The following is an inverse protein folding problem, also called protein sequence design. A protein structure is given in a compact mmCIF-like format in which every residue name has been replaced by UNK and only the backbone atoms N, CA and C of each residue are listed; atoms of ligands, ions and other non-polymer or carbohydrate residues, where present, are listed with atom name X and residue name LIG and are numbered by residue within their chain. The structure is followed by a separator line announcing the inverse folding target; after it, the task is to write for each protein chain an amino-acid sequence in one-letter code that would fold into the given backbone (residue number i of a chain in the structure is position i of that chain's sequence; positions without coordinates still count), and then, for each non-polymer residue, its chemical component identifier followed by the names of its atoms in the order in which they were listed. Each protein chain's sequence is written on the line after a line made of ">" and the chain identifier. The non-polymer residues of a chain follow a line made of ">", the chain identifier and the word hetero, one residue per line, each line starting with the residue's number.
data_IF_946451565598
#
_entry.id   IF_946451565598
#
_cell.length_a   1.000
_cell.length_b   1.000
_cell.length_c   1.000
_cell.angle_alpha   90.00
_cell.angle_beta   90.00
_cell.angle_gamma   90.00
#
_symmetry.space_group_name_H-M   'P 1'
#
loop_
_entity.id
_entity.type
_entity.pdbx_description
1 polymer ?
#
# COMPACT_ATOMS: atom_id res chain seq x y z
N UNK A 1 9.66 20.84 -0.13
CA UNK A 1 8.66 21.22 1.07
C UNK A 1 7.28 20.88 0.39
N UNK A 2 7.11 19.46 0.60
CA UNK A 2 5.80 18.59 0.42
C UNK A 2 5.01 20.00 1.46
N UNK A 3 3.70 20.47 0.69
CA UNK A 3 2.41 20.84 1.71
C UNK A 3 1.75 19.57 2.42
N UNK A 4 1.90 20.07 3.64
CA UNK A 4 1.07 19.24 4.34
C UNK A 4 -0.06 18.68 3.64
N UNK A 5 -0.31 17.46 3.79
CA UNK A 5 -1.80 17.07 3.07
C UNK A 5 -2.99 17.63 4.38
N UNK A 6 -3.79 18.50 3.51
CA UNK A 6 -5.12 19.43 4.23
C UNK A 6 -6.04 18.00 4.67
N UNK A 7 -6.36 17.68 5.52
CA UNK A 7 -7.47 16.53 5.58
C UNK A 7 -8.49 17.41 6.56
N UNK A 8 -9.92 17.52 5.82
CA UNK A 8 -10.89 17.92 6.65
C UNK A 8 -11.73 16.98 7.29
N UNK A 9 -10.90 17.01 9.06
CA UNK A 9 -11.54 16.25 10.14
C UNK A 9 -12.45 16.98 10.73
N UNK A 10 -13.59 17.03 10.35
CA UNK A 10 -14.95 17.31 11.07
C UNK A 10 -16.24 17.83 10.66
N UNK A 11 -17.09 17.76 10.82
CA UNK A 11 -18.51 17.76 9.85
C UNK A 11 -18.50 19.17 9.64
N UNK A 12 -17.92 20.23 10.35
CA UNK A 12 -17.88 21.59 10.11
C UNK A 12 -16.45 22.47 9.33
N UNK A 13 -15.70 21.64 9.38
CA UNK A 13 -13.69 21.98 8.82
C UNK A 13 -13.49 23.17 9.83
N UNK A 14 -13.76 22.96 11.10
CA UNK A 14 -13.23 24.14 12.06
C UNK A 14 -11.94 23.79 12.49
N UNK A 15 -10.49 24.15 12.80
CA UNK A 15 -9.41 24.15 13.13
C UNK A 15 -9.64 24.21 14.86
N UNK A 16 -10.01 23.33 15.30
CA UNK A 16 -9.76 23.45 17.18
C UNK A 16 -8.47 23.53 17.68
N UNK A 17 -8.70 24.64 18.38
CA UNK A 17 -6.71 24.69 19.15
C UNK A 17 -6.59 23.56 19.48
N UNK A 18 -5.19 22.71 19.69
CA UNK A 18 -4.78 22.13 20.10
C UNK A 18 -4.88 21.47 21.41
N UNK A 19 -5.11 20.22 21.93
CA UNK A 19 -5.61 20.24 23.66
C UNK A 19 -4.16 20.48 23.89
N UNK A 20 -4.47 21.39 25.62
CA UNK A 20 -3.49 21.84 26.25
C UNK A 20 -3.19 20.42 27.11
N UNK A 21 -3.73 19.63 27.14
CA UNK A 21 -3.61 18.03 28.31
C UNK A 21 -2.44 17.39 26.73
N UNK A 22 -1.13 17.18 27.24
CA UNK A 22 -0.36 16.01 26.73
C UNK A 22 -0.73 14.65 26.11
N UNK A 23 -1.80 14.33 26.62
CA UNK A 23 -2.57 12.80 26.49
C UNK A 23 -3.39 13.07 24.93
N UNK A 24 -4.13 14.09 25.05
CA UNK A 24 -5.60 14.43 24.34
C UNK A 24 -4.58 14.97 22.97
N UNK A 25 -3.05 15.26 22.93
CA UNK A 25 -2.34 15.71 21.91
C UNK A 25 -1.60 14.61 21.13
N UNK A 26 -1.16 13.46 21.91
CA UNK A 26 -0.59 12.49 21.29
C UNK A 26 -1.89 11.79 20.63
N UNK A 27 -3.29 11.44 21.38
CA UNK A 27 -4.20 10.87 20.51
C UNK A 27 -4.51 11.70 18.77
N UNK A 28 -4.49 13.03 19.17
CA UNK A 28 -4.84 13.61 18.12
C UNK A 28 -3.21 13.46 16.58
N UNK A 29 -2.27 13.53 17.43
CA UNK A 29 -1.26 13.02 16.24
C UNK A 29 -1.44 11.70 15.93
N UNK A 30 -1.48 10.79 17.01
CA UNK A 30 -1.85 9.14 16.43
C UNK A 30 -2.87 8.96 15.22
N UNK A 31 -4.15 9.74 15.41
CA UNK A 31 -5.23 10.05 14.45
C UNK A 31 -5.02 10.41 12.97
N UNK A 32 -4.13 10.91 13.22
CA UNK A 32 -3.45 11.57 11.45
C UNK A 32 -2.75 10.67 10.90
N UNK A 33 -2.51 9.34 11.55
CA UNK A 33 -1.79 8.42 10.81
C UNK A 33 -2.76 7.50 10.07
N UNK A 34 -2.81 6.95 8.67
CA UNK A 34 -3.30 6.37 7.82
C UNK A 34 -3.69 4.74 8.50
N UNK A 35 -5.06 4.67 8.94
CA UNK A 35 -5.80 3.37 9.61
C UNK A 35 -5.78 3.28 11.11
N UNK A 36 -5.44 4.56 11.32
CA UNK A 36 -5.32 4.41 13.25
C UNK A 36 -6.82 5.71 13.19
N UNK A 37 -8.19 5.49 14.10
CA UNK A 37 -9.14 5.86 13.90
C UNK A 37 -9.27 5.86 15.82
N UNK A 38 -10.16 7.41 16.29
CA UNK A 38 -9.76 8.23 17.39
C UNK A 38 -9.75 6.80 18.86
N UNK A 39 -10.56 5.67 18.53
CA UNK A 39 -10.68 4.84 19.43
C UNK A 39 -9.32 3.94 19.44
N UNK A 40 -8.71 3.38 18.57
CA UNK A 40 -7.58 3.02 18.37
C UNK A 40 -6.21 3.94 18.79
N UNK A 41 -6.14 5.39 18.43
CA UNK A 41 -5.58 6.25 19.24
C UNK A 41 -5.23 6.21 20.55
N UNK A 42 -6.37 6.10 21.18
CA UNK A 42 -6.83 6.39 22.47
C UNK A 42 -6.45 5.02 23.24
N UNK A 43 -6.74 3.88 22.76
CA UNK A 43 -6.54 3.04 22.92
C UNK A 43 -4.78 2.15 23.01
N UNK A 44 -3.94 3.14 21.94
CA UNK A 44 -2.26 3.23 22.04
C UNK A 44 -1.86 3.56 23.19
N UNK A 45 -2.56 5.04 23.37
CA UNK A 45 -1.78 6.11 24.16
C UNK A 45 -2.17 5.72 25.74
N UNK A 46 -3.69 5.05 25.70
CA UNK A 46 -3.31 4.15 27.18
C UNK A 46 -2.56 3.05 27.50
N UNK A 47 -2.43 2.38 26.59
CA UNK A 47 -1.44 1.05 26.45
C UNK A 47 0.02 1.81 27.00
N UNK A 48 0.81 2.91 26.45
CA UNK A 48 2.08 3.48 26.46
C UNK A 48 2.22 4.24 28.04
N UNK A 49 0.66 4.38 28.57
CA UNK A 49 0.85 4.49 30.07
C UNK A 49 1.50 3.29 30.92
N UNK A 50 1.08 2.20 30.32
CA UNK A 50 0.87 1.10 31.12
C UNK A 50 2.12 0.25 31.09
N UNK A 51 3.35 0.19 30.10
CA UNK A 51 4.32 -0.34 29.55
C UNK A 51 5.51 0.84 30.20
N UNK A 52 6.06 0.39 30.41
CA UNK A 52 7.53 0.18 30.53
C UNK A 52 7.69 1.80 30.16
N UNK A 53 8.61 2.70 31.00
CA UNK A 53 9.18 4.39 30.64
C UNK A 53 9.93 4.15 29.71
N UNK A 54 10.60 3.21 30.06
CA UNK A 54 12.38 3.03 29.45
C UNK A 54 12.32 2.57 27.69
N UNK A 55 11.09 1.60 27.89
CA UNK A 55 10.29 1.12 26.28
C UNK A 55 9.99 2.06 25.16
N UNK A 56 8.72 3.09 26.59
CA UNK A 56 8.04 4.04 25.79
C UNK A 56 9.14 5.16 24.98
N UNK A 57 10.42 5.32 25.70
CA UNK A 57 11.71 6.20 25.28
C UNK A 57 11.81 5.98 24.07
N UNK A 58 12.41 4.77 24.37
CA UNK A 58 13.08 3.51 23.58
C UNK A 58 12.30 4.02 21.97
N UNK A 59 11.13 3.70 21.53
CA UNK A 59 9.95 3.80 21.10
C UNK A 59 10.07 5.34 20.41
N UNK A 60 10.05 5.95 21.25
CA UNK A 60 9.95 7.37 20.85
C UNK A 60 11.17 8.29 19.91
N UNK A 61 12.49 7.44 20.55
CA UNK A 61 13.81 7.55 19.69
C UNK A 61 14.03 7.34 18.40
N UNK A 62 13.50 6.03 18.08
CA UNK A 62 13.61 5.50 17.38
C UNK A 62 12.24 6.01 16.29
N UNK A 63 11.69 6.63 16.40
CA UNK A 63 11.12 7.36 15.41
C UNK A 63 11.67 8.62 15.10
N UNK A 64 12.24 9.09 15.81
CA UNK A 64 13.07 10.05 15.67
C UNK A 64 14.12 9.81 14.73
N UNK A 65 14.78 8.72 14.94
CA UNK A 65 16.38 8.42 14.19
C UNK A 65 15.38 8.27 13.10
N UNK A 66 14.34 7.56 12.56
CA UNK A 66 13.90 7.15 11.26
C UNK A 66 13.54 8.51 10.14
N UNK A 67 13.20 10.01 11.30
CA UNK A 67 12.65 11.13 10.90
C UNK A 67 14.08 11.69 10.60
N UNK A 68 15.15 11.40 11.31
CA UNK A 68 16.69 12.62 11.16
C UNK A 68 17.24 12.19 10.25
N UNK A 69 17.63 10.54 10.14
CA UNK A 69 18.49 9.62 9.70
C UNK A 69 19.03 9.14 8.44
N UNK A 70 17.08 9.14 8.49
CA UNK A 70 16.71 8.58 6.67
C UNK A 70 16.94 9.30 6.04
N UNK A 71 17.47 9.11 4.74
CA UNK A 71 17.38 10.02 3.78
C UNK A 71 17.29 9.15 2.25
N UNK A 72 16.69 9.88 1.20
CA UNK A 72 17.24 9.16 -0.16
C UNK A 72 18.35 8.76 -0.49
N UNK A 73 18.76 7.58 -1.09
CA UNK A 73 20.06 6.85 -1.67
C UNK A 73 20.26 8.26 -3.00
N UNK A 74 21.46 8.45 -3.12
CA UNK A 74 22.16 9.23 -4.06
C UNK A 74 21.71 8.90 -5.65
N UNK A 75 21.76 7.37 -5.50
CA UNK A 75 21.66 6.81 -7.05
C UNK A 75 20.09 6.29 -6.99
N UNK A 76 19.55 5.64 -6.66
CA UNK A 76 18.51 4.69 -6.34
C UNK A 76 17.24 5.25 -5.57
N UNK A 77 17.80 6.37 -5.18
CA UNK A 77 16.69 7.27 -3.98
C UNK A 77 15.69 6.37 -3.20
N UNK A 78 16.02 5.25 -3.11
CA UNK A 78 15.45 3.97 -1.62
C UNK A 78 15.77 4.69 -0.34
N UNK A 79 15.16 4.47 0.59
CA UNK A 79 15.73 5.04 2.13
C UNK A 79 16.59 4.44 2.59
N UNK A 80 17.61 5.56 3.38
CA UNK A 80 19.16 4.65 4.00
C UNK A 80 19.22 5.74 4.81
N UNK A 81 20.15 5.44 5.78
CA UNK A 81 21.77 6.09 6.71
C UNK A 81 22.40 6.36 6.20
N UNK A 82 22.95 5.68 4.85
CA UNK A 82 24.24 6.09 4.41
C UNK A 82 24.29 6.82 3.08
N UNK A 83 24.92 7.47 2.38
CA UNK A 83 25.12 7.84 1.12
C UNK A 83 24.74 6.82 0.19
N UNK A 84 25.17 6.19 -0.65
CA UNK A 84 24.21 4.51 -0.80
C UNK A 84 23.83 3.36 0.03
N UNK A 85 22.69 2.96 -0.57
CA UNK A 85 21.72 2.12 0.13
C UNK A 85 22.71 0.57 0.11
N UNK A 86 22.56 -0.15 0.74
CA UNK A 86 23.22 -1.57 0.84
C UNK A 86 22.99 -2.47 -0.48
N UNK A 87 22.04 -2.04 -0.99
CA UNK A 87 21.50 -2.09 -2.71
C UNK A 87 22.54 -1.77 -3.89
N UNK A 88 22.80 -0.51 -3.90
CA UNK A 88 23.54 -0.07 -4.61
C UNK A 88 25.16 0.12 -4.47
N UNK A 89 25.33 -0.47 -2.82
CA UNK A 89 26.92 -0.73 -2.67
C UNK A 89 27.17 -2.02 -2.48
N UNK A 90 26.53 -2.81 -2.51
CA UNK A 90 26.63 -4.61 -2.96
C UNK A 90 27.19 -4.52 -4.49
N UNK A 91 28.80 -5.08 -4.16
CA UNK A 91 29.14 -5.53 -5.41
C UNK A 91 28.69 -6.72 -6.16
N UNK A 92 27.90 -7.49 -5.90
CA UNK A 92 27.19 -8.94 -6.14
C UNK A 92 26.20 -8.50 -7.01
N UNK A 93 26.12 -7.51 -6.95
CA UNK A 93 24.39 -7.36 -8.21
C UNK A 93 24.96 -6.74 -9.69
N UNK A 94 24.12 -7.64 -10.09
CA UNK A 94 23.85 -7.47 -11.66
C UNK A 94 23.86 -5.41 -12.27
N UNK A 95 25.32 -4.57 -12.31
CA UNK A 95 24.77 -3.37 -12.72
C UNK A 95 24.15 -3.20 -14.04
N UNK A 96 23.90 -4.01 -14.94
CA UNK A 96 22.64 -3.93 -16.33
C UNK A 96 22.10 -4.61 -16.26
N UNK A 97 21.02 -5.02 -15.15
CA UNK A 97 19.64 -4.53 -14.83
C UNK A 97 19.00 -3.42 -14.20
N UNK A 98 17.93 -2.89 -14.44
CA UNK A 98 17.37 -1.99 -13.31
C UNK A 98 15.99 -1.63 -13.52
N UNK A 99 15.75 -2.19 -12.24
CA UNK A 99 13.80 -2.42 -11.76
C UNK A 99 13.48 -0.67 -10.96
N UNK A 100 12.58 -0.33 -11.94
CA UNK A 100 12.16 0.57 -11.48
C UNK A 100 10.29 0.48 -11.09
N UNK A 101 10.47 1.28 -9.36
CA UNK A 101 9.29 1.23 -8.74
C UNK A 101 8.71 2.88 -8.70
N UNK A 102 7.48 2.40 -7.37
CA UNK A 102 6.71 3.47 -7.72
C UNK A 102 7.17 4.19 -5.98
N UNK A 103 7.43 3.05 -4.98
CA UNK A 103 7.94 3.35 -3.52
C UNK A 103 8.34 2.77 -3.01
N UNK A 104 9.13 3.20 -2.09
CA UNK A 104 10.46 2.60 -1.00
C UNK A 104 10.05 0.93 -1.25
N UNK A 105 8.48 1.17 -0.39
CA UNK A 105 7.94 -0.47 -0.01
C UNK A 105 7.82 -1.62 -1.54
N UNK A 106 8.15 -1.13 -1.99
CA UNK A 106 7.80 -1.98 -3.57
C UNK A 106 9.17 -2.93 -3.68
N UNK A 107 10.50 -2.05 -3.49
CA UNK A 107 11.75 -2.33 -3.37
C UNK A 107 11.52 -3.79 -2.44
N UNK A 108 11.37 -3.17 -1.17
CA UNK A 108 11.36 -4.81 -0.03
C UNK A 108 10.69 -5.71 -0.65
N UNK A 109 9.02 -5.56 -0.93
CA UNK A 109 8.35 -6.47 -1.64
C UNK A 109 8.62 -7.20 -2.96
N UNK A 110 9.92 -6.77 -3.58
CA UNK A 110 10.52 -7.68 -4.74
C UNK A 110 11.85 -8.14 -4.20
N UNK A 111 12.30 -7.50 -3.14
CA UNK A 111 13.59 -8.20 -2.55
C UNK A 111 13.19 -9.45 -1.56
N UNK A 112 12.22 -9.62 -0.56
CA UNK A 112 11.55 -10.51 0.36
C UNK A 112 11.36 -11.89 -1.07
N UNK A 113 11.18 -12.05 -2.14
CA UNK A 113 11.32 -13.04 -3.68
C UNK A 113 12.61 -13.71 -3.36
N UNK A 114 14.14 -12.81 -3.83
CA UNK A 114 15.45 -13.05 -3.90
C UNK A 114 15.26 -13.91 -4.99
N UNK A 115 14.59 -13.13 -5.93
CA UNK A 115 14.66 -13.55 -7.65
C UNK A 115 15.25 -12.54 -8.25
N UNK A 116 15.22 -11.72 -8.19
CA UNK A 116 16.23 -10.31 -8.59
C UNK A 116 17.24 -9.54 -7.62
N UNK A 117 17.97 -9.72 -8.80
CA UNK A 117 19.36 -9.88 -8.17
C UNK A 117 19.90 -8.27 -9.23
N UNK A 118 19.80 -7.45 -9.82
CA UNK A 118 19.90 -6.25 -10.25
C UNK A 118 19.50 -5.09 -8.97
N UNK A 119 19.92 -4.16 -10.16
CA UNK A 119 19.48 -2.40 -9.47
C UNK A 119 18.04 -2.21 -9.26
N UNK A 120 17.65 -0.98 -8.49
CA UNK A 120 16.44 -0.48 -8.37
C UNK A 120 16.63 1.33 -9.14
N UNK A 121 15.46 1.86 -9.25
CA UNK A 121 15.26 2.91 -8.96
C UNK A 121 13.82 3.42 -8.06
N UNK A 122 13.60 4.80 -7.51
CA UNK A 122 12.25 4.94 -6.96
C UNK A 122 11.80 6.09 -7.46
N UNK A 123 10.92 5.64 -7.99
CA UNK A 123 10.46 7.49 -8.63
C UNK A 123 9.74 8.39 -7.55
N UNK A 124 9.30 7.63 -6.19
CA UNK A 124 8.75 8.84 -5.09
C UNK A 124 7.19 8.92 -5.58
N UNK A 125 6.57 8.02 -6.12
CA UNK A 125 5.45 8.12 -6.71
C UNK A 125 4.81 7.62 -8.17
N UNK A 126 4.37 7.99 -8.58
CA UNK A 126 2.76 7.84 -10.02
C UNK A 126 2.54 9.26 -10.45
N UNK A 127 2.49 9.22 -11.74
CA UNK A 127 1.78 10.39 -12.51
C UNK A 127 0.41 10.27 -12.55
N UNK A 128 -0.40 11.44 -11.93
CA UNK A 128 -1.60 11.88 -11.59
C UNK A 128 -2.55 12.68 -11.85
N UNK A 129 -2.56 13.20 -12.97
CA UNK A 129 -3.23 14.35 -13.64
C UNK A 129 -4.37 14.58 -12.56
N UNK A 130 -5.03 14.13 -12.16
CA UNK A 130 -6.36 14.13 -11.08
C UNK A 130 -5.40 14.94 -10.08
N UNK A 131 -4.47 15.04 -9.21
CA UNK A 131 -3.92 15.11 -8.27
C UNK A 131 -2.78 16.10 -8.63
N UNK A 132 -2.40 16.31 -10.15
CA UNK A 132 -1.35 17.77 -10.52
C UNK A 132 -0.07 17.01 -10.63
N UNK A 133 0.31 15.99 -10.15
CA UNK A 133 1.55 15.52 -10.07
C UNK A 133 2.20 15.03 -11.41
N UNK A 134 2.88 15.59 -11.88
CA UNK A 134 3.41 15.92 -12.88
C UNK A 134 4.80 15.21 -12.70
N UNK A 135 5.99 14.84 -14.39
CA UNK A 135 7.06 14.20 -14.02
C UNK A 135 8.36 14.63 -13.12
N UNK A 136 8.04 16.03 -13.27
CA UNK A 136 9.00 17.01 -12.70
C UNK A 136 8.80 16.93 -11.11
N UNK A 137 8.18 16.09 -10.67
CA UNK A 137 7.58 15.91 -9.11
C UNK A 137 8.32 14.47 -9.04
N UNK A 138 8.74 14.01 -9.67
CA UNK A 138 9.09 12.17 -9.36
C UNK A 138 10.64 12.08 -9.96
N UNK A 139 11.28 11.14 -9.40
CA UNK A 139 12.83 11.24 -9.93
C UNK A 139 13.11 10.63 -11.26
N UNK A 140 12.16 11.32 -12.49
CA UNK A 140 12.42 11.18 -13.76
C UNK A 140 13.70 11.27 -14.44
N UNK A 141 14.06 12.39 -14.05
CA UNK A 141 15.28 12.71 -14.63
C UNK A 141 16.46 11.77 -14.36
N UNK A 142 16.44 11.86 -13.41
CA UNK A 142 17.46 10.91 -12.67
C UNK A 142 17.86 9.74 -13.16
N UNK A 143 16.24 8.82 -13.40
CA UNK A 143 16.33 7.48 -13.69
C UNK A 143 16.46 7.41 -15.37
N UNK A 144 16.55 8.84 -16.42
CA UNK A 144 16.93 8.48 -17.72
C UNK A 144 18.22 8.59 -17.63
N UNK A 145 18.92 9.43 -16.62
CA UNK A 145 20.76 9.39 -16.95
C UNK A 145 21.43 8.24 -16.59
N UNK A 146 20.39 7.29 -15.61
CA UNK A 146 20.96 6.06 -15.29
C UNK A 146 21.03 4.94 -15.91
N UNK A 147 19.62 5.38 -16.75
CA UNK A 147 19.03 3.41 -17.55
C UNK A 147 19.69 3.98 -19.05
N UNK A 148 20.77 4.88 -19.80
CA UNK A 148 21.56 5.03 -20.75
C UNK A 148 22.55 3.80 -20.43
N UNK A 149 23.07 3.55 -19.16
CA UNK A 149 23.98 2.65 -19.31
C UNK A 149 23.36 1.10 -18.89
N UNK A 150 22.69 0.92 -18.89
CA UNK A 150 21.52 -0.40 -18.74
C UNK A 150 21.38 -1.18 -20.03
N UNK A 151 21.56 -2.21 -19.94
CA UNK A 151 20.87 -3.90 -20.73
C UNK A 151 19.50 -3.78 -20.84
N UNK A 152 18.80 -3.80 -19.62
CA UNK A 152 17.72 -3.54 -19.23
C UNK A 152 16.92 -3.22 -18.16
N UNK A 153 16.06 -2.36 -18.47
CA UNK A 153 15.36 -1.12 -17.91
C UNK A 153 13.41 -2.36 -17.52
N UNK A 154 13.57 -2.46 -16.06
CA UNK A 154 12.13 -3.35 -15.56
C UNK A 154 11.48 -2.74 -14.98
N UNK A 155 9.91 -2.16 -15.89
CA UNK A 155 8.76 -1.00 -15.22
C UNK A 155 8.38 -1.65 -13.96
N UNK A 156 8.12 -1.75 -12.79
CA UNK A 156 7.49 -2.47 -11.96
C UNK A 156 6.46 -1.61 -10.74
N UNK A 157 5.82 -0.73 -11.90
CA UNK A 157 4.76 0.00 -11.48
C UNK A 157 3.46 -0.25 -11.34
N UNK A 158 2.40 -0.01 -10.39
CA UNK A 158 0.60 -0.59 -10.50
C UNK A 158 0.46 -1.04 -11.58
N UNK A 159 -0.62 -2.06 -11.48
CA UNK A 159 -0.97 -2.29 -12.46
C UNK A 159 -2.88 -1.51 -12.49
N UNK A 160 -2.82 -0.44 -12.25
CA UNK A 160 -3.35 0.48 -12.22
C UNK A 160 -3.40 1.42 -13.35
N UNK A 161 -4.25 2.29 -13.28
CA UNK A 161 -4.68 3.24 -14.71
C UNK A 161 -3.75 4.12 -14.46
N UNK A 162 -3.03 4.68 -13.00
CA UNK A 162 -2.04 5.39 -13.14
C UNK A 162 -0.40 4.86 -13.31
N UNK A 163 -0.17 3.70 -12.63
CA UNK A 163 0.96 2.80 -12.69
C UNK A 163 0.92 2.53 -14.25
N UNK A 164 0.20 2.32 -15.33
CA UNK A 164 0.16 2.15 -16.58
C UNK A 164 0.58 3.47 -17.19
N UNK A 165 -0.04 4.61 -17.06
CA UNK A 165 0.08 5.98 -17.23
C UNK A 165 1.21 6.29 -17.19
N UNK A 166 2.27 5.90 -16.43
CA UNK A 166 3.48 6.27 -15.80
C UNK A 166 4.31 4.98 -16.26
N UNK A 167 4.32 4.05 -16.77
CA UNK A 167 5.13 3.24 -17.43
C UNK A 167 5.05 3.34 -18.99
N UNK A 168 3.89 3.64 -19.20
CA UNK A 168 3.92 3.98 -21.19
C UNK A 168 4.67 5.14 -20.95
N UNK A 169 4.72 6.17 -20.17
CA UNK A 169 5.07 7.67 -19.78
C UNK A 169 6.64 7.61 -20.39
N UNK A 170 7.40 6.61 -19.39
CA UNK A 170 8.78 6.20 -18.87
C UNK A 170 9.17 5.08 -20.16
N UNK A 171 8.47 4.59 -20.76
CA UNK A 171 8.65 3.82 -21.89
C UNK A 171 9.07 4.40 -23.03
N UNK A 172 8.01 5.39 -23.10
CA UNK A 172 8.42 6.14 -24.65
C UNK A 172 9.39 7.41 -24.36
N UNK A 173 9.89 7.55 -22.95
CA UNK A 173 10.64 8.50 -22.61
C UNK A 173 12.31 7.50 -22.93
N UNK A 174 12.69 6.17 -22.60
CA UNK A 174 13.62 5.73 -22.62
C UNK A 174 13.77 5.02 -24.11
N UNK A 175 12.92 4.96 -24.92
CA UNK A 175 12.96 4.51 -26.33
C UNK A 175 14.15 5.58 -26.86
N UNK A 176 14.25 6.68 -26.52
CA UNK A 176 15.87 7.19 -27.32
C UNK A 176 17.09 6.53 -26.83
N UNK A 177 17.21 6.16 -25.74
CA UNK A 177 18.51 5.58 -25.67
C UNK A 177 18.76 4.25 -25.55
N UNK A 178 17.96 3.54 -26.44
CA UNK A 178 17.94 2.13 -27.07
C UNK A 178 18.17 1.21 -25.79
N UNK A 179 17.74 1.23 -24.72
CA UNK A 179 17.76 0.19 -23.78
C UNK A 179 16.76 -0.52 -23.70
N UNK A 180 16.59 -1.88 -23.14
CA UNK A 180 15.28 -2.53 -23.61
C UNK A 180 14.83 -2.40 -22.25
N UNK A 181 13.66 -2.01 -22.29
CA UNK A 181 12.23 -1.60 -21.54
C UNK A 181 11.16 -3.17 -21.96
N UNK A 182 11.05 -3.44 -20.65
CA UNK A 182 10.44 -4.38 -19.83
C UNK A 182 8.81 -4.10 -18.97
N UNK A 183 8.23 -4.80 -18.41
CA UNK A 183 7.23 -4.64 -17.94
C UNK A 183 7.05 -5.75 -16.85
N UNK A 184 6.92 -6.18 -15.66
CA UNK A 184 6.18 -6.89 -15.13
C UNK A 184 5.24 -7.57 -15.19
N UNK A 185 5.32 -8.51 -15.28
CA UNK A 185 4.16 -9.45 -15.69
C UNK A 185 2.12 -8.89 -15.12
N UNK A 186 1.76 -9.43 -15.95
CA UNK A 186 0.63 -9.55 -15.37
C UNK A 186 -0.59 -10.41 -15.28
N UNK A 187 -1.30 -10.55 -14.75
CA UNK A 187 -2.05 -12.10 -14.79
C UNK A 187 -2.65 -12.37 -13.24
N UNK A 188 -3.32 -13.76 -13.08
CA UNK A 188 -3.78 -14.62 -12.41
C UNK A 188 -3.12 -14.91 -11.04
N UNK A 189 -3.49 -14.31 -9.95
CA UNK A 189 -2.31 -14.67 -8.45
C UNK A 189 -2.61 -16.19 -8.49
N UNK A 190 -1.59 -17.19 -8.21
CA UNK A 190 -1.23 -18.49 -8.30
C UNK A 190 -2.33 -18.89 -6.97
N UNK A 191 -3.21 -20.08 -7.17
CA UNK A 191 -3.86 -20.17 -6.17
C UNK A 191 -5.45 -20.04 -6.47
N UNK A 192 -5.84 -18.92 -7.42
CA UNK A 192 -6.88 -17.91 -7.32
C UNK A 192 -7.96 -19.23 -8.38
N UNK A 193 -8.98 -19.48 -8.18
CA UNK A 193 -10.15 -20.37 -9.23
C UNK A 193 -10.74 -19.29 -10.04
N UNK A 194 -10.75 -19.77 -11.50
CA UNK A 194 -10.80 -18.97 -12.72
C UNK A 194 -12.37 -18.31 -12.22
N UNK A 195 -13.24 -18.56 -11.25
CA UNK A 195 -14.83 -18.35 -11.59
C UNK A 195 -14.62 -17.21 -10.46
N UNK A 196 -13.37 -16.88 -9.81
CA UNK A 196 -13.08 -15.71 -8.61
C UNK A 196 -12.52 -15.03 -9.63
N UNK A 197 -11.95 -15.00 -10.79
CA UNK A 197 -11.14 -13.43 -11.17
C UNK A 197 -11.49 -12.70 -12.60
N UNK A 198 -11.83 -11.64 -12.05
CA UNK A 198 -12.40 -10.48 -12.48
C UNK A 198 -12.09 -10.71 -14.17
N UNK A 199 -13.54 -10.11 -15.21
CA UNK A 199 -12.84 -10.27 -16.89
C UNK A 199 -12.12 -10.21 -17.05
N UNK A 200 -11.83 -8.48 -17.29
CA UNK A 200 -10.81 -7.70 -17.14
C UNK A 200 -9.24 -8.59 -17.05
N UNK A 201 -8.81 -9.23 -15.98
CA UNK A 201 -8.01 -9.87 -15.75
C UNK A 201 -8.06 -11.14 -16.37
N UNK A 202 -8.98 -11.67 -16.33
CA UNK A 202 -8.84 -13.35 -17.43
C UNK A 202 -8.46 -12.31 -18.72
N UNK A 203 -9.09 -11.41 -18.99
CA UNK A 203 -8.87 -11.23 -20.88
C UNK A 203 -7.13 -10.45 -20.84
N UNK A 204 -6.50 -10.13 -19.46
CA UNK A 204 -5.35 -9.63 -19.91
C UNK A 204 -4.35 -10.59 -19.99
N UNK A 205 -4.98 -12.02 -19.05
CA UNK A 205 -4.07 -13.27 -19.39
C UNK A 205 -3.90 -13.86 -20.44
N UNK A 206 -5.27 -13.99 -20.93
CA UNK A 206 -5.38 -14.73 -22.50
C UNK A 206 -4.76 -13.98 -23.88
N UNK A 207 -4.44 -12.40 -23.50
CA UNK A 207 -4.13 -11.94 -24.34
C UNK A 207 -2.36 -12.17 -24.44
N UNK A 208 -2.02 -12.09 -22.91
CA UNK A 208 -0.23 -12.59 -22.28
C UNK A 208 0.29 -13.75 -22.42
N UNK A 209 -1.03 -14.87 -22.86
CA UNK A 209 -0.77 -16.62 -22.73
C UNK A 209 0.32 -16.49 -23.49
N UNK A 210 1.38 -17.45 -22.27
CA UNK A 210 2.54 -17.98 -22.56
C UNK A 210 2.72 -19.49 -23.04
N UNK A 211 3.50 -20.00 -23.83
CA UNK A 211 3.30 -21.39 -24.55
C UNK A 211 3.96 -22.35 -23.21
N UNK A 212 3.01 -23.57 -22.89
CA UNK A 212 3.59 -24.08 -21.74
C UNK A 212 4.55 -24.89 -22.37
N UNK A 213 5.53 -25.32 -20.90
CA UNK A 213 7.01 -26.21 -21.74
C UNK A 213 8.04 -25.73 -22.46
N UNK A 214 7.74 -24.55 -23.20
CA UNK A 214 8.94 -23.82 -23.72
C UNK A 214 10.03 -22.98 -22.29
N UNK A 215 11.14 -23.03 -22.94
CA UNK A 215 12.41 -22.40 -22.08
C UNK A 215 11.67 -20.95 -21.44
N UNK A 216 12.21 -20.29 -20.31
CA UNK A 216 11.46 -19.28 -19.39
C UNK A 216 12.15 -18.09 -20.43
N UNK A 217 10.49 -17.48 -21.05
CA UNK A 217 10.76 -16.73 -22.39
C UNK A 217 11.37 -15.34 -22.06
N UNK A 218 12.50 -15.20 -22.94
CA UNK A 218 13.52 -14.50 -23.43
C UNK A 218 13.09 -13.28 -23.68
N UNK A 219 12.94 -12.11 -22.60
CA UNK A 219 12.00 -11.09 -22.34
C UNK A 219 11.85 -10.14 -23.51
N UNK A 220 10.65 -9.66 -24.02
CA UNK A 220 9.50 -9.57 -25.39
C UNK A 220 10.63 -8.14 -25.77
N UNK A 221 11.37 -8.60 -27.04
CA UNK A 221 11.49 -7.56 -27.91
C UNK A 221 10.73 -8.36 -29.14
N UNK A 222 9.89 -6.61 -28.97
CA UNK A 222 8.77 -6.89 -30.37
C UNK A 222 7.32 -7.24 -30.44
N UNK A 223 6.55 -6.49 -30.30
CA UNK A 223 5.45 -6.32 -30.63
C UNK A 223 5.16 -4.77 -31.35
N UNK A 224 5.71 -4.74 -32.72
CA UNK A 224 5.47 -3.98 -33.66
C UNK A 224 3.56 -3.75 -33.20
N UNK A 225 3.21 -1.98 -33.22
CA UNK A 225 2.07 -1.59 -32.86
C UNK A 225 1.00 -2.46 -34.41
N UNK A 226 0.57 -3.67 -34.63
CA UNK A 226 -0.66 -3.68 -35.73
C UNK A 226 -1.28 -2.78 -35.68
N UNK A 227 -1.59 -2.24 -37.18
CA UNK A 227 -2.32 -0.82 -37.15
C UNK A 227 -4.13 -1.62 -36.61
N UNK A 228 -4.98 -0.40 -36.60
CA UNK A 228 -6.35 -0.83 -36.18
C UNK A 228 -6.68 -0.94 -37.40
N UNK A 229 -7.15 -2.19 -37.85
CA UNK A 229 -8.50 -2.49 -38.88
C UNK A 229 -9.49 -2.35 -38.17
N UNK A 230 -10.40 -1.18 -38.86
CA UNK A 230 -11.95 -0.63 -39.15
C UNK A 230 -12.54 -1.90 -39.11
N UNK A 231 -13.33 -2.33 -37.82
CA UNK A 231 -14.55 -3.65 -38.43
C UNK A 231 -15.85 -2.67 -37.59
N UNK A 232 -16.12 -1.82 -38.16
CA UNK A 232 -17.52 -1.22 -37.72
C UNK A 232 -18.57 -1.99 -38.14
N UNK A 233 -19.59 -2.60 -37.22
CA UNK A 233 -20.91 -3.00 -36.90
C UNK A 233 -20.96 -4.45 -36.88
N UNK A 234 -21.19 -4.66 -36.05
CA UNK A 234 -22.12 -5.90 -35.81
C UNK A 234 -22.52 -6.10 -34.19
N UNK A 235 -23.89 -5.02 -33.74
CA UNK A 235 -24.50 -4.64 -33.00
C UNK A 235 -24.94 -6.44 -32.18
N UNK A 236 -24.68 -7.32 -31.52
CA UNK A 236 -25.30 -8.02 -30.70
C UNK A 236 -26.25 -7.74 -29.86
N UNK A 237 -27.39 -8.00 -30.13
CA UNK A 237 -28.43 -7.53 -29.12
C UNK A 237 -28.72 -8.69 -27.86
N UNK A 238 -27.95 -8.65 -26.73
CA UNK A 238 -28.07 -9.85 -25.99
C UNK A 238 -29.65 -10.12 -25.38
N UNK A 239 -30.38 -10.79 -24.75
CA UNK A 239 -31.42 -10.68 -24.39
C UNK A 239 -30.92 -10.26 -22.58
N UNK A 240 -32.07 -9.53 -22.23
CA UNK A 240 -31.69 -9.31 -20.51
C UNK A 240 -32.38 -10.51 -19.52
N UNK A 241 -31.49 -11.22 -18.83
CA UNK A 241 -32.20 -11.89 -17.96
C UNK A 241 -32.50 -11.24 -16.57
N UNK A 242 -33.50 -12.24 -16.41
CA UNK A 242 -34.75 -11.98 -15.42
C UNK A 242 -34.29 -11.62 -13.90
N UNK A 243 -34.82 -10.93 -13.32
CA UNK A 243 -35.07 -11.14 -11.73
C UNK A 243 -35.44 -12.16 -10.94
N UNK A 244 -34.05 -12.57 -10.15
CA UNK A 244 -34.89 -13.67 -9.50
C UNK A 244 -34.35 -13.62 -8.09
N UNK A 245 -34.79 -13.20 -6.92
CA UNK A 245 -35.54 -13.70 -5.97
C UNK A 245 -34.58 -14.70 -5.38
N UNK A 246 -33.82 -14.63 -4.75
CA UNK A 246 -33.35 -15.75 -3.48
C UNK A 246 -32.51 -14.87 -2.38
N UNK A 247 -33.23 -14.65 -1.14
CA UNK A 247 -33.39 -15.68 0.39
C UNK A 247 -32.05 -15.08 0.98
N UNK A 248 -31.60 -14.34 1.65
CA UNK A 248 -30.95 -13.65 2.70
C UNK A 248 -31.24 -15.67 4.01
N UNK A 249 -30.74 -16.24 3.50
CA UNK A 249 -30.20 -17.56 4.74
C UNK A 249 -29.36 -17.02 6.07
N UNK A 250 -30.60 -17.47 6.91
CA UNK A 250 -30.12 -17.40 8.33
C UNK A 250 -29.08 -17.53 8.82
N UNK A 251 -28.19 -16.24 10.05
CA UNK A 251 -27.26 -16.52 11.04
C UNK A 251 -27.26 -17.57 11.29
N UNK A 252 -26.46 -18.34 11.79
CA UNK A 252 -26.75 -19.55 12.07
C UNK A 252 -26.76 -19.97 14.10
N UNK A 253 -27.29 -20.74 14.75
CA UNK A 253 -27.37 -20.95 16.06
C UNK A 253 -26.03 -21.17 16.73
N UNK A 254 -24.69 -21.16 16.55
CA UNK A 254 -23.61 -20.86 16.94
C UNK A 254 -23.54 -19.90 17.12
N UNK A 255 -23.66 -18.77 16.64
CA UNK A 255 -23.27 -17.11 16.70
C UNK A 255 -23.94 -16.26 18.10
N UNK A 256 -25.19 -17.13 18.26
CA UNK A 256 -26.16 -16.62 19.21
C UNK A 256 -25.39 -16.86 20.52
N UNK A 257 -25.18 -18.02 20.67
CA UNK A 257 -24.22 -18.36 22.11
C UNK A 257 -22.66 -17.99 22.49
N UNK A 258 -22.11 -17.75 21.58
CA UNK A 258 -20.96 -16.55 22.13
C UNK A 258 -21.53 -15.37 22.36
N UNK A 259 -22.71 -14.71 21.50
CA UNK A 259 -23.04 -13.29 21.69
C UNK A 259 -23.80 -13.13 23.38
N UNK A 260 -24.54 -14.16 23.70
CA UNK A 260 -25.34 -14.22 24.84
C UNK A 260 -24.22 -14.44 26.11
N UNK A 261 -23.06 -15.59 25.90
CA UNK A 261 -22.28 -15.77 27.09
C UNK A 261 -21.52 -14.49 26.87
N UNK A 262 -20.98 -13.25 26.38
CA UNK A 262 -20.44 -12.11 26.74
C UNK A 262 -21.04 -11.14 27.42
N UNK A 263 -22.27 -11.25 26.93
CA UNK A 263 -23.59 -10.31 27.46
C UNK A 263 -23.64 -10.71 28.89
N UNK A 264 -23.69 -11.94 29.03
CA UNK A 264 -23.87 -12.65 30.65
C UNK A 264 -22.07 -12.39 31.49
N UNK A 265 -21.38 -12.33 30.89
CA UNK A 265 -20.18 -12.12 31.36
C UNK A 265 -20.17 -10.49 31.79
N UNK A 266 -20.64 -9.93 31.06
CA UNK A 266 -20.60 -8.83 31.26
C UNK A 266 -21.66 -7.80 31.99
N UNK A 267 -22.85 -8.62 32.40
CA UNK A 267 -22.97 -8.44 33.62
C UNK A 267 -23.56 -8.80 34.49
N UNK A 268 -22.43 -10.11 35.11
CA UNK A 268 -21.66 -10.62 36.29
C UNK A 268 -20.68 -9.26 36.69
N UNK A 269 -19.62 -8.69 35.33
CA UNK A 269 -18.67 -7.62 35.94
C UNK A 269 -19.38 -6.50 36.43
N UNK A 270 -20.31 -6.04 35.79
CA UNK A 270 -21.17 -5.00 36.28
C UNK A 270 -21.93 -4.67 37.29
N UNK A 271 -22.63 -5.84 38.30
CA UNK A 271 -23.17 -6.61 39.08
C UNK A 271 -22.43 -6.01 40.13
N UNK A 272 -20.80 -6.97 39.91
CA UNK A 272 -19.88 -6.85 40.93
C UNK A 272 -18.92 -5.65 41.09
N UNK A 273 -19.03 -4.63 40.62
CA UNK A 273 -18.39 -3.69 40.52
C UNK A 273 -19.44 -2.50 41.40
N UNK A 274 -20.73 -2.59 41.30
CA UNK A 274 -21.74 -1.80 41.45
C UNK A 274 -21.92 -2.31 43.05
N UNK A 275 -21.96 -3.62 43.40
CA UNK A 275 -21.48 -4.84 44.90
C UNK A 275 -21.28 -3.91 45.84
N UNK A 276 -19.96 -3.55 45.01
CA UNK A 276 -18.67 -3.24 46.04
C UNK A 276 -18.53 -1.24 45.85
N UNK A 277 -19.51 -0.74 45.34
CA UNK A 277 -19.96 0.71 45.47
C UNK A 277 -21.44 0.67 47.00
N UNK A 278 -21.84 -0.38 46.95
CA UNK A 278 -23.25 0.21 47.56
C UNK A 278 -22.80 -0.66 49.21
N UNK A 279 -21.90 -1.26 49.56
CA UNK A 279 -21.25 -1.57 50.72
C UNK A 279 -20.47 -0.32 51.09
N UNK A 280 -19.88 0.18 50.34
CA UNK A 280 -18.85 1.69 50.62
C UNK A 280 -19.77 2.44 51.17
N UNK A 281 -21.14 2.69 50.60
CA UNK A 281 -22.13 4.00 50.95
C UNK A 281 -22.50 3.56 52.39
N UNK A 282 -23.19 2.41 52.46
CA UNK A 282 -24.15 1.88 53.86
C UNK A 282 -23.21 2.04 54.92
N UNK A 283 -21.60 1.66 54.73
CA UNK A 283 -20.57 1.79 55.47
C UNK A 283 -20.23 3.02 56.32
N UNK A 284 -19.96 4.15 55.59
CA UNK A 284 -19.83 5.54 55.75
C UNK A 284 -21.17 6.27 55.86
N UNK A 285 -22.21 6.01 56.36
CA UNK A 285 -23.61 7.05 56.83
C UNK A 285 -23.49 6.06 58.58
N UNK A 286 -22.94 5.60 59.08
CA UNK A 286 -22.45 5.37 60.83
C UNK A 286 -21.56 5.18 61.13
N UNK A 287 -20.73 6.60 60.45
CA UNK A 287 -19.47 6.96 61.71
C UNK A 287 -19.15 8.33 61.61
#
# INVERSE_FOLDING_TARGET
>A
MRRPTRFRGGRDGEELPAPRDPLRRLVAALERLPGIGPRSADRIVFHLLSVKRDEVLALAEMIRKVCTDLHPCKECFCVTEETLCAICSDPGRDRSLLCVVEQPKDVVSIEQTRQYHGLYHVLMGRLSPQDGIEPEHLTVAPLLKRAGSMREVILATGADLEGDGTALYLAKRLAPSGVRVTRIARGIPPGAALDYVHEKILAEALLERRPFGGPPHPPVTGLAPSEPTDTTSRRVEGPAPSESTRRVEGVTRAEWVVLLSVIALCAVVLLTEWGMRLKLWLVGAWA
#
